data_IF_004254020528
#
_entry.id   IF_004254020528
#
_cell.length_a   1.000
_cell.length_b   1.000
_cell.length_c   1.000
_cell.angle_alpha   90.00
_cell.angle_beta   90.00
_cell.angle_gamma   90.00
#
_symmetry.space_group_name_H-M   'P 1'
#
loop_
_entity.id
_entity.type
_entity.pdbx_description
1 polymer ?
#
# COMPACT_ATOMS: atom_id res chain seq x y z
N UNK A 1 -3.32 9.95 9.98
CA UNK A 1 -3.72 8.08 10.57
C UNK A 1 -2.34 7.07 10.16
N UNK A 2 -1.79 6.84 10.65
CA UNK A 2 -1.01 5.54 10.02
C UNK A 2 -1.69 4.47 10.44
N UNK A 3 -2.40 4.22 8.78
CA UNK A 3 -3.27 2.39 8.99
C UNK A 3 -2.09 1.18 8.30
N UNK A 4 -2.12 0.45 9.35
CA UNK A 4 -1.63 -0.75 9.29
C UNK A 4 -2.59 -1.67 8.22
N UNK A 5 -2.14 -1.98 6.98
CA UNK A 5 -3.48 -3.02 5.89
C UNK A 5 -2.82 -4.24 6.84
N UNK A 6 -3.47 -5.11 6.91
CA UNK A 6 -2.96 -6.79 7.02
C UNK A 6 -2.49 -7.30 5.11
N UNK A 7 -1.78 -8.52 5.28
CA UNK A 7 -1.92 -8.92 3.92
C UNK A 7 -3.44 -10.08 4.12
N UNK A 8 -4.27 -10.01 2.94
CA UNK A 8 -5.09 -10.60 2.81
C UNK A 8 -4.76 -11.72 2.10
N UNK A 9 -3.39 -11.79 1.35
CA UNK A 9 -3.44 -13.26 1.24
C UNK A 9 -1.59 -13.05 1.03
N UNK A 10 -0.30 -14.17 1.40
CA UNK A 10 0.66 -13.59 1.80
C UNK A 10 1.27 -14.33 0.52
N UNK A 11 0.66 -14.98 -0.70
CA UNK A 11 0.58 -15.41 -2.08
C UNK A 11 0.96 -14.00 -3.11
N UNK A 12 0.14 -13.28 -2.59
CA UNK A 12 -0.11 -12.04 -3.62
C UNK A 12 1.04 -11.15 -4.06
N UNK A 13 1.49 -10.42 -5.07
CA UNK A 13 1.96 -9.71 -5.33
C UNK A 13 1.15 -8.13 -4.59
N UNK A 14 2.42 -7.73 -4.22
CA UNK A 14 2.29 -6.14 -3.12
C UNK A 14 1.13 -5.72 -4.60
N UNK A 15 0.82 -5.61 -5.60
CA UNK A 15 0.12 -4.95 -6.76
C UNK A 15 -1.37 -5.27 -6.30
N UNK A 16 -1.09 -6.40 -6.36
CA UNK A 16 -2.74 -7.47 -5.97
C UNK A 16 -3.54 -7.26 -5.03
N UNK A 17 -2.14 -7.05 -3.42
CA UNK A 17 -2.76 -6.30 -2.43
C UNK A 17 -3.84 -4.93 -2.47
N UNK A 18 -2.43 -3.93 -3.10
CA UNK A 18 -2.68 -2.47 -3.62
C UNK A 18 -4.19 -2.15 -4.31
N UNK A 19 -4.76 -2.95 -5.43
CA UNK A 19 -6.11 -3.53 -6.19
C UNK A 19 -6.96 -3.82 -5.28
N UNK A 20 -6.84 -4.78 -4.32
CA UNK A 20 -7.87 -5.17 -3.30
C UNK A 20 -7.90 -4.02 -2.39
N UNK A 21 -7.13 -3.47 -1.66
CA UNK A 21 -7.73 -2.44 -0.79
C UNK A 21 -8.24 -1.23 -1.60
N UNK A 22 -7.88 -0.65 -2.77
CA UNK A 22 -8.65 -0.06 -3.81
C UNK A 22 -9.87 0.54 -3.59
N UNK A 23 -10.60 -0.50 -3.71
CA UNK A 23 -12.16 -1.01 -3.66
C UNK A 23 -12.70 -0.20 -2.19
N UNK A 24 -12.15 -0.36 -0.78
CA UNK A 24 -12.10 0.39 0.33
C UNK A 24 -11.52 1.17 0.76
N UNK A 25 -10.38 1.49 0.17
CA UNK A 25 -10.06 3.41 0.22
C UNK A 25 -9.47 3.53 -1.36
N UNK A 26 -10.24 4.07 -1.77
CA UNK A 26 -9.85 4.96 -3.36
C UNK A 26 -8.61 5.81 -3.74
N UNK A 27 -7.70 6.46 -2.49
CA UNK A 27 -6.61 6.64 -2.52
C UNK A 27 -5.21 6.23 -2.98
N UNK A 28 -5.57 4.84 -2.93
CA UNK A 28 -4.54 3.52 -3.08
C UNK A 28 -4.69 3.38 -4.41
N UNK A 29 -5.57 4.10 -5.48
CA UNK A 29 -5.56 3.53 -6.98
C UNK A 29 -4.55 4.32 -7.63
N UNK A 30 -4.08 5.59 -7.13
CA UNK A 30 -3.18 6.45 -7.65
C UNK A 30 -1.79 6.45 -6.38
N UNK A 31 -2.06 5.88 -5.37
CA UNK A 31 -0.69 5.30 -4.36
C UNK A 31 0.20 4.95 -5.39
N UNK A 32 1.62 5.07 -4.71
CA UNK A 32 2.89 4.52 -5.29
C UNK A 32 3.51 3.57 -4.06
N UNK A 33 4.08 2.25 -4.68
CA UNK A 33 4.26 1.46 -3.82
C UNK A 33 6.24 2.18 -3.26
N UNK A 34 6.06 1.84 -2.42
CA UNK A 34 7.53 2.75 -1.81
C UNK A 34 8.62 1.07 -1.64
N UNK A 35 10.17 1.04 -2.16
CA UNK A 35 11.01 0.19 -2.18
C UNK A 35 10.69 -0.82 -0.63
N UNK A 36 10.38 -2.00 -0.28
CA UNK A 36 10.43 -2.93 0.53
C UNK A 36 11.35 -2.69 1.40
N UNK A 37 10.85 -2.21 2.88
CA UNK A 37 11.59 -2.31 4.02
C UNK A 37 11.42 -3.86 5.19
N UNK A 38 12.40 -4.46 5.28
CA UNK A 38 12.72 -5.55 6.42
C UNK A 38 12.34 -4.37 7.66
N UNK A 39 11.25 -4.42 8.68
CA UNK A 39 11.31 -4.02 9.94
C UNK A 39 11.31 -5.42 10.44
N UNK A 40 11.70 -5.72 11.66
CA UNK A 40 12.08 -6.77 12.64
C UNK A 40 12.42 -7.74 11.92
N UNK A 41 11.67 -9.00 11.68
CA UNK A 41 11.79 -10.19 10.73
C UNK A 41 10.15 -10.36 9.42
N UNK A 42 9.73 -8.93 9.35
CA UNK A 42 8.57 -9.23 8.13
C UNK A 42 9.22 -8.25 6.73
N UNK A 43 8.15 -8.42 5.85
CA UNK A 43 9.06 -7.32 5.14
C UNK A 43 7.13 -6.52 5.16
N UNK A 44 7.81 -4.92 5.35
CA UNK A 44 6.70 -3.86 5.46
C UNK A 44 7.17 -3.08 3.51
N UNK A 45 5.89 -3.37 3.30
CA UNK A 45 5.61 -2.10 2.06
C UNK A 45 4.42 -0.72 2.21
N UNK A 46 4.91 0.15 2.10
CA UNK A 46 4.38 1.65 2.47
C UNK A 46 3.93 2.22 0.69
N UNK A 47 2.47 2.42 1.03
CA UNK A 47 1.84 2.74 0.17
C UNK A 47 1.84 4.63 0.08
N UNK A 48 2.22 5.17 -0.95
CA UNK A 48 2.88 6.90 -0.63
C UNK A 48 1.18 7.52 -1.62
N UNK A 49 0.36 8.02 -1.61
CA UNK A 49 -0.71 8.38 -1.61
C UNK A 49 0.26 10.15 -2.46
N UNK A 50 -0.35 10.16 -3.72
CA UNK A 50 0.09 11.44 -4.28
C UNK A 50 -0.82 12.13 -3.72
N UNK A 51 -0.62 12.69 -3.24
CA UNK A 51 -1.98 14.33 -2.50
C UNK A 51 -1.57 15.36 -3.78
N UNK A 52 -2.30 15.28 -4.90
CA UNK A 52 -2.00 16.22 -6.07
C UNK A 52 -2.03 18.09 -5.67
N UNK A 53 -0.71 18.18 -5.71
CA UNK A 53 -0.61 19.25 -5.82
C UNK A 53 -1.65 20.35 -6.51
N UNK A 54 -2.69 21.00 -6.06
CA UNK A 54 -3.72 21.89 -6.76
C UNK A 54 -2.68 22.71 -7.59
N UNK A 55 -2.86 22.94 -8.47
CA UNK A 55 -2.30 23.67 -9.49
C UNK A 55 -3.36 25.14 -9.03
#
# INVERSE_FOLDING_TARGET
>A
MRGILTDPNPQWSVESVLNFYSNQYPILTTAKVSTPKIEEDSVVYKFESIMGTKG
#
